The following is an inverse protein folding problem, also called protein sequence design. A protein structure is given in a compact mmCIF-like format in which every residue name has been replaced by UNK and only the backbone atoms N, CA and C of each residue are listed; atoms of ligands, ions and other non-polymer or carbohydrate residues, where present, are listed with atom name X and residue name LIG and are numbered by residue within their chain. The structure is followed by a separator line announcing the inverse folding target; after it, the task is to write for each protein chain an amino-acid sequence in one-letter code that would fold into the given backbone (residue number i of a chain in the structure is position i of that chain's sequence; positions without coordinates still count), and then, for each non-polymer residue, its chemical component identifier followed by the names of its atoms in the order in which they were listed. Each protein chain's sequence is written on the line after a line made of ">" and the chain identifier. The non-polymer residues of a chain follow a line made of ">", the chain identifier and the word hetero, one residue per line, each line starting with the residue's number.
data_IF_653294631819
#
_entry.id   IF_653294631819
#
_cell.length_a   1.000
_cell.length_b   1.000
_cell.length_c   1.000
_cell.angle_alpha   90.00
_cell.angle_beta   90.00
_cell.angle_gamma   90.00
#
_symmetry.space_group_name_H-M   'P 1'
#
loop_
_entity.id
_entity.type
_entity.pdbx_description
1 polymer ?
#
# COMPACT_ATOMS: atom_id res chain seq x y z
N UNK A 1 -67.88 -26.50 24.17
CA UNK A 1 -68.43 -25.31 22.86
C UNK A 1 -67.20 -24.23 22.91
N UNK A 2 -66.78 -24.62 21.14
CA UNK A 2 -66.39 -23.54 20.87
C UNK A 2 -64.46 -23.13 20.74
N UNK A 3 -64.01 -23.16 19.50
CA UNK A 3 -62.59 -22.91 19.48
C UNK A 3 -61.89 -21.30 19.48
N UNK A 4 -60.32 -21.45 19.31
CA UNK A 4 -59.67 -20.56 18.46
C UNK A 4 -58.28 -20.69 18.36
N UNK A 5 -57.95 -21.41 18.28
CA UNK A 5 -56.58 -20.83 16.95
C UNK A 5 -55.69 -20.13 17.12
N UNK A 6 -54.51 -20.33 16.96
CA UNK A 6 -53.61 -19.37 16.47
C UNK A 6 -52.94 -18.39 17.10
N UNK A 7 -51.50 -18.41 17.23
CA UNK A 7 -50.48 -17.58 16.72
C UNK A 7 -49.01 -17.94 16.70
N UNK A 8 -48.57 -17.92 15.26
CA UNK A 8 -47.24 -18.33 15.21
C UNK A 8 -46.72 -17.25 15.06
N UNK A 9 -45.74 -16.65 14.98
CA UNK A 9 -44.22 -15.71 15.00
C UNK A 9 -43.88 -15.06 16.53
N UNK A 10 -42.27 -15.46 16.26
CA UNK A 10 -41.54 -14.84 15.36
C UNK A 10 -39.67 -15.63 16.11
N UNK A 11 -38.84 -16.08 14.99
CA UNK A 11 -37.82 -16.08 15.67
C UNK A 11 -37.47 -14.23 14.96
N UNK A 12 -36.90 -13.81 15.81
CA UNK A 12 -35.98 -12.52 15.96
C UNK A 12 -34.81 -12.93 16.23
N UNK A 13 -33.92 -13.83 15.74
CA UNK A 13 -32.42 -13.77 15.76
C UNK A 13 -31.89 -12.28 15.53
N UNK A 14 -31.57 -11.75 16.35
CA UNK A 14 -31.18 -10.11 16.35
C UNK A 14 -29.23 -10.24 16.76
N UNK A 15 -28.93 -11.12 15.10
CA UNK A 15 -28.01 -10.84 14.95
C UNK A 15 -27.37 -9.56 14.51
N UNK A 16 -27.11 -8.77 15.33
CA UNK A 16 -26.11 -8.06 15.06
C UNK A 16 -24.37 -8.06 14.33
N UNK A 17 -24.62 -8.39 12.93
CA UNK A 17 -23.50 -8.90 12.37
C UNK A 17 -22.80 -7.63 12.88
N UNK A 18 -21.84 -7.56 13.55
CA UNK A 18 -20.85 -6.52 13.61
C UNK A 18 -19.78 -7.03 12.41
N UNK A 19 -19.73 -6.43 11.62
CA UNK A 19 -18.75 -6.12 10.36
C UNK A 19 -17.11 -6.72 11.00
N UNK A 20 -16.63 -7.71 10.41
CA UNK A 20 -15.28 -7.78 10.85
C UNK A 20 -14.16 -7.38 10.38
N UNK A 21 -13.61 -6.72 10.94
CA UNK A 21 -12.48 -5.64 11.12
C UNK A 21 -11.92 -5.73 9.71
N UNK A 22 -11.86 -7.20 8.63
CA UNK A 22 -11.43 -6.66 7.52
C UNK A 22 -12.10 -6.07 6.37
N UNK A 23 -13.48 -6.47 6.91
CA UNK A 23 -14.57 -5.82 6.15
C UNK A 23 -14.62 -4.14 6.10
N UNK A 24 -14.47 -3.75 7.54
CA UNK A 24 -14.58 -2.24 7.45
C UNK A 24 -13.53 -1.77 6.87
N UNK A 25 -12.18 -2.13 7.01
CA UNK A 25 -10.86 -1.94 6.04
C UNK A 25 -11.19 -1.91 5.13
N UNK A 26 -11.81 -2.87 4.42
CA UNK A 26 -11.59 -2.72 2.72
C UNK A 26 -13.03 -1.80 2.36
N UNK A 27 -13.76 -1.73 2.64
CA UNK A 27 -15.12 -0.41 2.52
C UNK A 27 -14.35 0.87 2.67
N UNK A 28 -13.17 1.08 4.24
CA UNK A 28 -12.98 2.22 3.91
C UNK A 28 -11.75 2.74 2.68
N UNK A 29 -10.89 1.49 2.12
CA UNK A 29 -10.44 1.65 1.31
C UNK A 29 -10.56 2.50 -0.05
N UNK A 30 -11.80 1.58 -0.22
CA UNK A 30 -12.70 1.89 -1.68
C UNK A 30 -13.40 2.76 -1.44
N UNK A 31 -13.83 3.58 -0.42
CA UNK A 31 -13.84 4.80 -0.59
C UNK A 31 -13.22 5.90 -1.25
N UNK A 32 -11.87 5.56 -0.18
CA UNK A 32 -10.74 6.84 -0.75
C UNK A 32 -10.77 6.42 -2.37
N UNK A 33 -10.49 5.28 -2.25
CA UNK A 33 -9.83 4.92 -3.87
C UNK A 33 -10.77 5.55 -5.11
N UNK A 34 -12.29 5.44 -4.50
CA UNK A 34 -13.22 6.31 -5.62
C UNK A 34 -13.66 7.44 -5.72
N UNK A 35 -13.03 8.24 -4.71
CA UNK A 35 -13.31 9.74 -4.62
C UNK A 35 -11.89 10.57 -4.78
N UNK A 36 -10.66 9.99 -4.40
CA UNK A 36 -9.72 10.45 -4.22
C UNK A 36 -9.09 10.45 -5.77
N UNK A 37 -8.43 11.70 -6.24
CA UNK A 37 -7.81 11.89 -7.98
C UNK A 37 -6.27 11.44 -7.39
N UNK A 38 -5.70 10.73 -8.50
CA UNK A 38 -4.33 10.70 -8.28
C UNK A 38 -3.50 11.80 -8.70
N UNK A 39 -2.58 12.45 -8.45
CA UNK A 39 -1.42 13.10 -9.40
C UNK A 39 -0.60 12.70 -10.25
N UNK A 40 -0.08 12.12 -10.04
CA UNK A 40 0.65 10.54 -11.05
C UNK A 40 0.29 9.57 -11.21
N UNK A 41 -0.26 9.10 -12.43
CA UNK A 41 -1.14 8.30 -12.26
C UNK A 41 -0.07 6.58 -12.91
N UNK A 42 1.23 7.22 -13.19
CA UNK A 42 2.37 6.41 -13.49
C UNK A 42 3.10 5.56 -12.08
N UNK A 43 2.98 6.24 -10.84
CA UNK A 43 3.41 5.66 -9.80
C UNK A 43 2.38 4.47 -9.66
N UNK A 44 1.04 4.12 -10.04
CA UNK A 44 0.51 2.89 -10.22
C UNK A 44 0.98 1.79 -10.89
N UNK A 45 1.86 2.14 -11.83
CA UNK A 45 1.93 1.43 -13.10
C UNK A 45 3.50 1.51 -13.15
N UNK A 46 3.72 -0.05 -12.88
CA UNK A 46 5.35 -0.70 -12.23
C UNK A 46 5.83 -0.84 -13.84
N UNK A 47 6.55 0.30 -14.05
CA UNK A 47 7.05 0.45 -15.43
C UNK A 47 8.34 0.57 -14.84
N UNK A 48 9.06 -0.79 -14.74
CA UNK A 48 10.36 -0.73 -14.43
C UNK A 48 11.83 0.33 -14.61
N UNK A 49 11.57 1.07 -15.59
CA UNK A 49 13.11 1.46 -16.54
C UNK A 49 12.04 2.94 -15.67
N UNK A 50 11.27 3.59 -15.50
CA UNK A 50 10.56 4.99 -14.94
C UNK A 50 10.97 4.75 -12.86
N UNK A 51 11.26 3.88 -12.71
CA UNK A 51 11.07 3.58 -11.35
C UNK A 51 12.59 3.01 -10.54
N UNK A 52 13.33 2.25 -11.14
CA UNK A 52 14.40 1.88 -10.54
C UNK A 52 15.89 2.32 -11.32
N UNK A 53 16.68 2.83 -10.95
CA UNK A 53 17.71 3.02 -11.85
C UNK A 53 18.97 2.26 -12.54
N UNK A 54 19.15 2.42 -13.70
CA UNK A 54 19.74 1.21 -14.46
C UNK A 54 20.77 0.29 -13.93
N UNK A 55 21.49 1.00 -13.03
CA UNK A 55 22.32 -0.29 -12.36
C UNK A 55 21.65 -1.03 -11.34
N UNK A 56 20.83 -0.68 -10.58
CA UNK A 56 19.71 -1.47 -9.66
C UNK A 56 19.24 -2.62 -10.80
N UNK A 57 18.70 -2.16 -12.11
CA UNK A 57 18.09 -3.28 -12.61
C UNK A 57 18.59 -4.29 -13.55
N UNK A 58 19.94 -3.72 -14.32
CA UNK A 58 21.00 -4.82 -14.47
C UNK A 58 21.55 -6.09 -13.19
N UNK A 59 21.94 -5.06 -12.32
CA UNK A 59 21.84 -5.98 -11.21
C UNK A 59 20.95 -7.28 -11.31
N UNK A 60 19.76 -7.07 -10.63
CA UNK A 60 18.68 -8.37 -10.77
C UNK A 60 18.26 -8.63 -11.79
N UNK A 61 19.15 -8.06 -13.17
CA UNK A 61 18.40 -8.96 -14.15
C UNK A 61 20.21 -10.22 -14.40
N UNK A 62 20.95 -9.95 -14.39
CA UNK A 62 22.21 -10.67 -13.98
C UNK A 62 22.12 -11.37 -12.80
N UNK A 63 21.59 -11.32 -12.05
CA UNK A 63 21.22 -11.82 -10.91
C UNK A 63 22.49 -12.70 -10.40
N UNK A 64 24.05 -12.20 -10.44
CA UNK A 64 25.03 -12.61 -9.91
C UNK A 64 25.45 -11.93 -9.02
N UNK A 65 26.32 -12.55 -7.79
CA UNK A 65 26.89 -11.96 -6.68
C UNK A 65 27.85 -10.76 -6.98
N UNK A 66 28.43 -10.77 -8.42
CA UNK A 66 29.48 -9.62 -8.90
C UNK A 66 28.53 -8.88 -9.19
N UNK A 67 27.78 -8.75 -10.28
CA UNK A 67 26.78 -7.38 -10.12
C UNK A 67 25.79 -6.86 -8.80
N UNK A 68 25.66 -7.85 -7.68
CA UNK A 68 25.21 -6.89 -6.45
C UNK A 68 26.25 -6.24 -6.03
N UNK A 69 27.47 -7.15 -6.09
CA UNK A 69 28.55 -5.96 -5.08
C UNK A 69 28.97 -5.17 -6.15
N UNK A 70 28.73 -5.16 -7.58
CA UNK A 70 29.05 -3.68 -7.70
C UNK A 70 27.79 -2.57 -7.33
N UNK A 71 26.55 -2.61 -7.11
CA UNK A 71 25.93 -1.76 -6.25
C UNK A 71 25.68 -1.82 -5.14
N UNK A 72 26.22 -2.74 -4.45
CA UNK A 72 25.66 -2.60 -2.92
C UNK A 72 27.38 -2.10 -2.47
N UNK A 73 27.21 -1.12 -1.23
CA UNK A 73 28.06 -0.82 -0.43
C UNK A 73 27.88 -1.45 1.12
N UNK A 74 28.81 -1.61 2.16
CA UNK A 74 28.66 -2.07 3.25
C UNK A 74 29.11 -1.28 4.50
N UNK A 75 28.17 0.47 4.59
CA UNK A 75 28.91 1.41 5.68
C UNK A 75 29.14 0.84 6.63
N UNK A 76 28.56 -0.62 7.55
CA UNK A 76 28.75 -0.92 8.93
C UNK A 76 27.97 -2.38 8.49
N UNK A 77 28.79 -3.23 9.73
CA UNK A 77 28.79 -4.79 9.37
C UNK A 77 27.26 -4.66 9.72
N UNK A 78 27.04 -5.55 8.48
CA UNK A 78 25.23 -6.36 8.33
C UNK A 78 23.95 -4.90 8.03
N UNK A 79 24.83 -4.28 7.25
CA UNK A 79 23.69 -2.81 6.63
C UNK A 79 24.38 -3.06 5.22
N UNK A 80 23.28 -3.35 4.63
CA UNK A 80 23.81 -2.87 2.74
C UNK A 80 22.95 -0.99 2.78
N UNK A 81 23.47 -0.80 1.24
CA UNK A 81 23.14 0.31 1.02
C UNK A 81 23.52 0.84 -0.50
N UNK A 82 22.51 0.91 -1.50
CA UNK A 82 22.29 1.00 -2.68
C UNK A 82 21.35 1.63 -2.95
N UNK A 83 21.56 2.09 -4.59
CA UNK A 83 20.81 2.97 -5.25
C UNK A 83 19.77 2.23 -5.95
N UNK A 84 18.23 2.78 -5.60
CA UNK A 84 17.47 2.13 -5.97
C UNK A 84 16.91 2.25 -7.27
N UNK A 85 16.00 3.46 -6.53
CA UNK A 85 15.07 4.31 -7.17
C UNK A 85 15.32 5.58 -8.22
N UNK A 86 14.84 5.95 -8.98
CA UNK A 86 14.98 7.14 -9.87
C UNK A 86 14.90 8.24 -8.83
N UNK A 87 15.62 9.73 -8.97
CA UNK A 87 14.90 10.83 -8.16
C UNK A 87 13.80 11.01 -8.47
N UNK A 88 13.75 11.29 -10.08
CA UNK A 88 12.63 11.82 -10.31
C UNK A 88 11.22 10.98 -9.89
N UNK A 89 11.42 9.29 -9.77
CA UNK A 89 10.29 8.81 -8.93
C UNK A 89 10.01 9.23 -7.58
N UNK A 90 11.25 9.02 -7.00
CA UNK A 90 11.02 9.82 -5.16
C UNK A 90 10.37 11.03 -4.95
N UNK A 91 10.73 11.79 -6.24
CA UNK A 91 9.88 13.02 -6.39
C UNK A 91 8.54 12.79 -6.58
N UNK A 92 8.04 12.33 -7.93
CA UNK A 92 6.31 11.99 -7.62
C UNK A 92 5.99 11.63 -6.60
N UNK A 93 6.50 10.32 -6.02
CA UNK A 93 6.12 9.38 -5.12
C UNK A 93 5.50 10.64 -3.76
N UNK A 94 6.65 11.78 -3.42
CA UNK A 94 6.79 12.63 -2.07
C UNK A 94 5.34 13.84 -2.64
N UNK A 95 5.39 14.25 -4.31
CA UNK A 95 4.31 14.97 -4.48
C UNK A 95 2.69 14.54 -4.13
N UNK A 96 3.03 12.85 -4.80
CA UNK A 96 1.57 12.33 -4.60
C UNK A 96 1.28 12.00 -3.08
N UNK A 97 2.09 11.84 -2.43
CA UNK A 97 1.91 11.72 -0.64
C UNK A 97 1.18 13.20 -0.36
N UNK A 98 1.99 14.19 -0.78
CA UNK A 98 1.67 15.56 -0.22
C UNK A 98 -0.26 15.98 -0.38
N UNK A 99 -0.13 15.36 -2.01
CA UNK A 99 -1.44 15.71 -2.53
C UNK A 99 -2.50 15.05 -1.86
N UNK A 100 -2.00 13.52 -1.08
CA UNK A 100 -3.03 12.90 -0.52
C UNK A 100 -3.40 13.64 1.03
N UNK A 101 -2.26 13.92 1.52
CA UNK A 101 -2.61 14.31 2.58
C UNK A 101 -3.28 15.87 2.45
N UNK A 102 -3.07 16.60 1.47
CA UNK A 102 -4.13 17.83 1.26
C UNK A 102 -5.74 17.55 0.81
N UNK A 103 -5.62 16.58 0.37
CA UNK A 103 -6.95 15.88 -0.08
C UNK A 103 -7.89 15.61 1.08
N UNK A 104 -6.96 15.07 2.03
CA UNK A 104 -7.79 14.31 3.20
C UNK A 104 -8.03 15.53 3.78
N UNK A 105 -7.32 16.46 4.10
CA UNK A 105 -7.29 17.45 4.91
C UNK A 105 -8.32 18.30 4.42
N UNK A 106 -8.55 18.72 3.27
CA UNK A 106 -10.02 19.78 2.54
C UNK A 106 -11.07 18.84 2.69
N UNK A 107 -11.60 17.26 2.25
CA UNK A 107 -12.27 16.47 2.49
C UNK A 107 -12.98 16.36 3.58
N UNK A 108 -11.99 16.89 4.75
CA UNK A 108 -12.58 16.56 6.01
C UNK A 108 -12.49 14.77 6.21
N UNK A 109 -11.85 14.00 5.42
CA UNK A 109 -11.80 12.20 5.38
C UNK A 109 -11.38 11.79 6.62
N UNK A 110 -11.64 11.18 7.64
CA UNK A 110 -11.52 10.34 8.36
C UNK A 110 -10.42 9.15 7.96
N UNK A 111 -9.35 9.71 7.70
CA UNK A 111 -8.37 8.27 7.53
C UNK A 111 -7.59 7.92 9.02
N UNK A 112 -6.74 6.47 8.71
CA UNK A 112 -6.91 6.26 9.75
C UNK A 112 -5.52 6.35 9.90
N UNK A 113 -4.69 6.59 11.65
CA UNK A 113 -3.22 7.43 11.52
C UNK A 113 -2.19 6.04 10.80
N UNK A 114 -1.28 6.60 10.23
CA UNK A 114 -0.31 5.43 9.80
C UNK A 114 0.32 4.69 11.27
N UNK A 115 0.37 5.45 12.30
CA UNK A 115 0.38 4.41 13.64
C UNK A 115 -0.23 5.29 15.01
N UNK A 116 -0.28 5.07 15.79
CA UNK A 116 -0.66 5.51 17.21
C UNK A 116 -0.12 7.33 17.56
N UNK A 117 1.54 7.03 17.36
CA UNK A 117 2.56 8.04 17.33
C UNK A 117 2.41 9.18 16.68
N UNK A 118 2.46 8.78 15.42
CA UNK A 118 2.30 9.79 14.18
C UNK A 118 1.10 10.32 13.73
N UNK A 119 1.11 11.78 13.81
CA UNK A 119 0.30 12.57 13.41
C UNK A 119 0.27 13.00 11.92
N UNK A 120 1.57 12.49 11.06
CA UNK A 120 1.81 12.88 9.56
C UNK A 120 2.25 11.70 9.15
N UNK A 121 2.22 11.38 7.87
CA UNK A 121 2.07 10.56 7.30
C UNK A 121 1.27 9.63 6.58
N UNK A 122 1.30 9.37 5.08
CA UNK A 122 0.42 8.88 4.36
C UNK A 122 0.63 6.86 4.35
N UNK A 123 -0.52 6.09 4.78
CA UNK A 123 -0.27 4.67 3.65
C UNK A 123 -0.30 4.77 2.55
N UNK A 124 0.69 4.28 2.07
CA UNK A 124 0.94 4.34 0.78
C UNK A 124 -0.57 2.79 0.01
N UNK A 125 -0.86 1.84 0.88
CA UNK A 125 -2.27 1.73 0.35
C UNK A 125 -2.99 2.42 0.28
N UNK A 126 -3.56 3.20 1.26
CA UNK A 126 -4.48 4.05 1.60
C UNK A 126 -5.21 4.58 0.02
N UNK A 127 -4.12 4.99 -0.65
CA UNK A 127 -4.06 5.36 -2.05
C UNK A 127 -3.82 4.87 -3.00
N UNK A 128 -4.11 3.40 -2.86
CA UNK A 128 -3.97 2.47 -3.95
C UNK A 128 -2.56 2.03 -4.35
N UNK A 129 -1.23 2.22 -3.78
CA UNK A 129 0.01 1.60 -3.81
C UNK A 129 0.38 -0.03 -3.54
N UNK A 130 -0.64 -0.29 -2.55
CA UNK A 130 -0.27 -1.50 -2.26
C UNK A 130 0.16 -3.23 -3.25
N UNK A 131 -0.66 -3.00 -4.42
CA UNK A 131 -0.32 -3.55 -5.71
C UNK A 131 1.51 -3.28 -6.07
N UNK A 132 1.78 -2.18 -6.25
CA UNK A 132 3.42 -1.06 -6.58
C UNK A 132 4.02 -2.59 -5.12
N UNK A 133 4.09 -1.85 -4.27
CA UNK A 133 4.53 -2.25 -3.23
C UNK A 133 4.95 -4.08 -3.23
N UNK A 134 3.74 -4.67 -3.30
CA UNK A 134 3.65 -5.75 -3.34
C UNK A 134 4.54 -6.57 -4.56
N UNK A 135 4.54 -6.03 -5.40
CA UNK A 135 5.34 -6.21 -6.87
C UNK A 135 6.52 -5.66 -6.33
N UNK A 136 7.16 -5.29 -5.88
CA UNK A 136 8.57 -4.70 -5.86
C UNK A 136 9.34 -5.21 -4.72
N UNK A 137 8.06 -5.79 -3.90
CA UNK A 137 9.08 -6.81 -2.61
C UNK A 137 9.56 -8.13 -3.44
N UNK A 138 8.56 -8.76 -3.59
CA UNK A 138 8.30 -9.77 -4.15
C UNK A 138 9.58 -10.16 -5.68
N UNK A 139 9.44 -9.28 -6.82
CA UNK A 139 9.97 -9.39 -7.88
C UNK A 139 11.44 -8.78 -7.73
N UNK A 140 11.60 -8.00 -7.31
CA UNK A 140 12.85 -7.40 -6.55
C UNK A 140 13.98 -7.17 -5.27
N UNK A 141 13.08 -6.76 -4.27
CA UNK A 141 13.75 -6.96 -3.26
C UNK A 141 14.02 -8.54 -2.24
N UNK A 142 13.23 -9.83 -2.29
CA UNK A 142 13.21 -11.15 -2.12
C UNK A 142 14.44 -11.63 -2.88
N UNK A 143 14.72 -11.37 -4.02
CA UNK A 143 15.73 -12.25 -4.75
C UNK A 143 16.84 -11.68 -4.05
N UNK A 144 17.46 -10.77 -3.96
CA UNK A 144 18.81 -9.95 -2.94
C UNK A 144 18.24 -10.68 -1.77
N UNK A 145 17.58 -10.62 -0.75
CA UNK A 145 17.78 -11.44 0.53
C UNK A 145 17.94 -12.87 0.32
N UNK A 146 17.77 -13.48 -0.62
CA UNK A 146 18.17 -14.89 -0.42
C UNK A 146 19.12 -15.75 -1.83
N UNK A 147 19.77 -14.65 -2.46
CA UNK A 147 20.80 -14.61 -2.85
C UNK A 147 22.46 -15.13 -2.64
#
# INVERSE_FOLDING_TARGET
>A
MSANQGNENGGQDNSTQGASTKQLHKEYRERIISTYRPLHRELYQMTPGSFFVPSFLNAISENTEEGFRNIISEPSPGVLTFDMLQPQFCKMLVDEAENFENWVRETRTRILPPNTMNAYGSVLDDFGMERMLDKLMKDYILPMSTS
#
